data_IF_057987390643
#
_entry.id   IF_057987390643
#
_cell.length_a   1.000
_cell.length_b   1.000
_cell.length_c   1.000
_cell.angle_alpha   90.00
_cell.angle_beta   90.00
_cell.angle_gamma   90.00
#
_symmetry.space_group_name_H-M   'P 1'
#
loop_
_entity.id
_entity.type
_entity.pdbx_description
1 polymer ?
#
# COMPACT_ATOMS: atom_id res chain seq x y z
N UNK A 1 4.38 -3.06 27.77
CA UNK A 1 3.47 -2.85 27.79
C UNK A 1 3.85 -1.35 26.72
N UNK A 2 4.58 -0.95 26.42
CA UNK A 2 4.39 -0.03 25.29
C UNK A 2 4.23 -0.23 23.77
N UNK A 3 4.70 -1.48 23.54
CA UNK A 3 3.77 -1.81 21.93
C UNK A 3 2.72 -2.56 21.80
N UNK A 4 2.24 -2.96 22.83
CA UNK A 4 0.95 -2.93 22.89
C UNK A 4 -0.22 -1.74 22.16
N UNK A 5 0.56 -0.85 23.06
CA UNK A 5 -0.51 0.66 23.36
C UNK A 5 -0.21 0.90 21.60
N UNK A 6 0.88 0.84 21.71
CA UNK A 6 1.84 1.28 19.89
C UNK A 6 0.30 0.74 18.80
N UNK A 7 0.26 -0.88 19.23
CA UNK A 7 -0.61 -1.70 18.22
C UNK A 7 -2.32 -1.47 18.41
N UNK A 8 -2.56 -0.94 19.74
CA UNK A 8 -3.87 -0.55 19.31
C UNK A 8 -3.94 0.70 18.75
N UNK A 9 -2.68 1.48 19.25
CA UNK A 9 -3.24 3.49 18.67
C UNK A 9 -2.96 2.67 16.44
N UNK A 10 -2.34 2.29 16.08
CA UNK A 10 -2.45 1.64 15.05
C UNK A 10 -3.87 1.21 14.25
N UNK A 11 -4.28 0.47 15.42
CA UNK A 11 -5.63 -0.49 14.89
C UNK A 11 -6.54 0.75 14.79
N UNK A 12 -6.49 1.89 15.95
CA UNK A 12 -7.65 2.62 16.31
C UNK A 12 -7.45 4.09 14.55
N UNK A 13 -6.03 4.07 14.46
CA UNK A 13 -5.83 5.06 13.28
C UNK A 13 -6.08 4.48 12.27
N UNK A 14 -5.49 3.22 11.74
CA UNK A 14 -5.49 2.86 10.90
C UNK A 14 -7.46 2.65 10.46
N UNK A 15 -8.13 2.04 11.32
CA UNK A 15 -9.23 2.24 10.94
C UNK A 15 -10.36 3.24 10.35
N UNK A 16 -9.72 4.10 11.43
CA UNK A 16 -10.22 5.46 10.67
C UNK A 16 -9.78 6.61 9.37
N UNK A 17 -8.76 6.19 9.01
CA UNK A 17 -8.01 6.70 8.05
C UNK A 17 -8.16 5.86 6.86
N UNK A 18 -8.85 4.85 6.86
CA UNK A 18 -9.40 3.58 5.61
C UNK A 18 -10.74 3.91 5.31
N UNK A 19 -11.23 4.51 6.39
CA UNK A 19 -13.06 4.48 6.14
C UNK A 19 -13.11 5.50 5.18
N UNK A 20 -12.62 7.01 4.29
CA UNK A 20 -12.73 7.50 3.21
C UNK A 20 -12.98 6.66 1.95
N UNK A 21 -11.91 5.66 2.18
CA UNK A 21 -11.68 4.60 0.78
C UNK A 21 -13.07 4.40 0.36
N UNK A 22 -14.04 3.78 0.61
CA UNK A 22 -15.08 3.89 0.85
C UNK A 22 -15.95 4.58 0.83
N UNK A 23 -16.53 5.77 1.86
CA UNK A 23 -17.45 6.62 1.55
C UNK A 23 -17.36 8.16 0.43
N UNK A 24 -15.48 8.17 0.45
CA UNK A 24 -15.46 9.77 -0.44
C UNK A 24 -16.09 9.47 -1.88
N UNK A 25 -15.80 8.20 -2.88
CA UNK A 25 -16.38 8.24 -4.02
C UNK A 25 -17.85 8.27 -3.77
N UNK A 26 -18.44 7.58 -2.97
CA UNK A 26 -19.85 8.01 -3.26
C UNK A 26 -20.40 9.26 -2.29
N UNK A 27 -19.79 9.81 -2.04
CA UNK A 27 -19.88 11.41 -1.53
C UNK A 27 -19.70 12.06 -2.40
N UNK A 28 -19.11 12.17 -3.19
CA UNK A 28 -18.37 12.82 -4.37
C UNK A 28 -19.49 12.75 -5.68
N UNK A 29 -19.85 11.56 -5.71
CA UNK A 29 -21.20 10.89 -6.40
C UNK A 29 -22.55 11.82 -6.02
N UNK A 30 -22.68 11.57 -5.18
CA UNK A 30 -23.84 12.33 -3.99
C UNK A 30 -24.34 13.91 -4.14
N UNK A 31 -22.62 14.24 -4.08
CA UNK A 31 -22.55 15.56 -4.68
C UNK A 31 -22.68 16.02 -6.69
N UNK A 32 -23.13 14.81 -7.31
CA UNK A 32 -23.11 15.51 -8.57
C UNK A 32 -21.77 15.39 -9.28
N UNK A 33 -20.31 14.88 -8.79
CA UNK A 33 -19.08 15.06 -9.49
C UNK A 33 -19.10 13.97 -10.55
N UNK A 34 -18.57 14.19 -11.89
CA UNK A 34 -18.53 13.16 -13.00
C UNK A 34 -17.29 12.06 -12.43
N UNK A 35 -17.92 11.07 -12.99
CA UNK A 35 -16.75 9.99 -12.54
C UNK A 35 -15.40 10.53 -12.67
N UNK A 36 -14.78 10.89 -13.68
CA UNK A 36 -13.04 11.19 -13.83
C UNK A 36 -12.60 12.06 -12.90
N UNK A 37 -13.71 13.24 -12.44
CA UNK A 37 -13.31 13.78 -11.17
C UNK A 37 -13.37 13.44 -9.59
N UNK A 38 -14.09 12.20 -9.86
CA UNK A 38 -13.81 11.56 -8.84
C UNK A 38 -12.23 10.46 -8.58
N UNK A 39 -12.37 10.08 -9.81
CA UNK A 39 -11.09 9.24 -9.99
C UNK A 39 -9.99 9.89 -9.73
N UNK A 40 -10.12 11.18 -10.05
CA UNK A 40 -9.09 12.36 -9.61
C UNK A 40 -8.73 12.76 -8.37
N UNK A 41 -9.69 13.04 -7.47
CA UNK A 41 -9.69 13.00 -6.00
C UNK A 41 -9.26 11.95 -5.69
N UNK A 42 -9.78 10.79 -6.19
CA UNK A 42 -9.37 9.56 -5.35
C UNK A 42 -7.76 9.05 -5.33
N UNK A 43 -7.25 9.36 -6.45
CA UNK A 43 -5.60 9.37 -6.92
C UNK A 43 -4.72 10.23 -6.26
N UNK A 44 -5.52 11.56 -5.72
CA UNK A 44 -4.36 12.58 -5.59
C UNK A 44 -3.71 12.20 -4.11
N UNK A 45 -4.40 10.79 -3.50
CA UNK A 45 -3.95 10.63 -2.44
C UNK A 45 -2.60 10.02 -2.51
N UNK A 46 -2.57 9.13 -3.88
CA UNK A 46 -1.63 8.35 -4.11
C UNK A 46 -0.47 8.71 -4.69
N UNK A 47 -0.69 10.45 -5.23
CA UNK A 47 0.10 11.17 -5.32
C UNK A 47 0.87 11.56 -4.60
N UNK A 48 0.04 12.07 -3.72
CA UNK A 48 0.93 13.04 -2.47
C UNK A 48 1.66 11.62 -1.36
N UNK A 49 0.87 10.50 -1.37
CA UNK A 49 1.82 9.36 -0.88
C UNK A 49 3.44 9.38 -1.85
N UNK A 50 3.34 8.92 -2.55
CA UNK A 50 4.39 8.84 -3.88
C UNK A 50 5.43 10.23 -3.09
N UNK A 51 5.33 11.32 -3.78
CA UNK A 51 6.04 12.46 -3.59
C UNK A 51 6.26 13.01 -1.82
N UNK A 52 5.62 12.34 -1.11
CA UNK A 52 6.37 12.29 0.30
C UNK A 52 6.78 11.20 0.71
N UNK A 53 6.51 10.16 0.23
CA UNK A 53 7.75 8.74 0.82
C UNK A 53 8.96 8.66 0.79
N UNK A 54 9.84 9.89 -0.08
CA UNK A 54 11.11 9.50 0.51
C UNK A 54 11.67 10.90 1.65
N UNK A 55 10.96 12.01 1.56
CA UNK A 55 11.37 13.17 2.45
C UNK A 55 10.91 12.74 3.61
N UNK A 56 9.81 11.84 3.93
CA UNK A 56 8.98 11.67 5.63
C UNK A 56 9.96 11.11 6.05
N UNK A 57 10.87 10.10 5.70
CA UNK A 57 11.97 9.13 6.49
C UNK A 57 12.93 10.11 6.82
N UNK A 58 13.45 11.00 5.86
CA UNK A 58 14.35 12.01 6.16
C UNK A 58 13.92 12.68 7.47
N UNK A 59 12.40 13.41 7.13
CA UNK A 59 12.01 14.25 8.67
C UNK A 59 11.61 13.65 9.76
N UNK A 60 11.48 12.20 9.50
CA UNK A 60 11.35 11.39 10.55
C UNK A 60 12.65 11.31 11.86
N UNK A 61 13.50 10.51 11.17
CA UNK A 61 15.07 11.10 11.29
C UNK A 61 15.71 12.15 12.11
N UNK A 62 15.29 13.31 11.44
CA UNK A 62 15.19 14.70 12.28
C UNK A 62 14.47 15.21 13.26
N UNK A 63 13.09 15.00 13.45
CA UNK A 63 12.05 15.47 14.13
C UNK A 63 11.91 14.11 15.26
N UNK A 64 12.60 13.30 15.20
CA UNK A 64 12.51 11.88 16.41
C UNK A 64 11.09 12.07 16.03
N UNK A 65 11.13 9.79 16.05
CA UNK A 65 10.03 9.34 15.83
C UNK A 65 8.65 9.61 16.36
N UNK A 66 8.70 9.51 17.62
CA UNK A 66 7.14 9.64 18.43
C UNK A 66 6.71 11.10 17.92
N UNK A 67 7.66 12.70 17.85
CA UNK A 67 6.92 13.63 17.56
C UNK A 67 6.50 13.69 15.97
N UNK A 68 6.86 12.89 15.37
CA UNK A 68 6.85 12.59 13.74
C UNK A 68 5.37 11.48 13.70
N UNK A 69 5.51 10.57 14.81
CA UNK A 69 4.29 9.96 15.32
C UNK A 69 2.98 10.67 15.01
N UNK A 70 3.24 11.78 16.40
CA UNK A 70 2.07 12.60 16.54
C UNK A 70 1.23 13.19 15.90
N UNK A 71 2.80 14.40 15.05
CA UNK A 71 2.25 15.62 14.05
C UNK A 71 1.84 14.55 13.10
N UNK A 72 1.71 13.34 12.45
CA UNK A 72 0.70 13.21 11.93
C UNK A 72 -0.39 12.33 12.08
N UNK A 73 -0.31 12.01 13.24
CA UNK A 73 -2.00 11.24 13.88
C UNK A 73 -2.80 12.52 13.80
N UNK A 74 -2.49 13.78 14.14
CA UNK A 74 -2.91 15.23 14.08
C UNK A 74 -3.27 15.58 13.14
N UNK A 75 -2.07 15.61 11.82
CA UNK A 75 -2.86 15.85 10.65
C UNK A 75 -3.79 15.25 10.10
N UNK A 76 -3.68 13.83 10.43
CA UNK A 76 -4.77 12.95 9.79
C UNK A 76 -6.16 13.41 10.41
N UNK A 77 -5.98 13.38 11.81
CA UNK A 77 -7.37 14.00 12.50
C UNK A 77 -8.00 15.23 11.63
N UNK A 78 -7.09 16.07 11.39
CA UNK A 78 -7.60 17.39 11.08
C UNK A 78 -8.28 16.84 9.58
N UNK A 79 -7.57 16.56 8.69
CA UNK A 79 -7.75 15.69 7.54
C UNK A 79 -9.35 15.19 7.40
N UNK A 80 -9.75 14.41 8.18
CA UNK A 80 -10.80 13.50 8.68
C UNK A 80 -11.76 14.47 8.98
N UNK A 81 -11.95 15.48 9.82
CA UNK A 81 -12.77 16.49 10.22
C UNK A 81 -13.01 17.75 8.79
N UNK A 82 -11.89 17.73 8.06
CA UNK A 82 -12.04 18.46 7.02
C UNK A 82 -13.11 17.51 5.59
N UNK A 83 -12.85 16.05 5.57
CA UNK A 83 -13.35 15.50 4.79
C UNK A 83 -14.92 15.77 5.18
N UNK A 84 -15.31 15.47 6.38
CA UNK A 84 -16.82 15.74 6.80
C UNK A 84 -17.59 16.79 5.81
N UNK A 85 -16.66 18.15 6.03
CA UNK A 85 -17.33 19.14 5.29
C UNK A 85 -16.92 18.95 3.96
N UNK A 86 -16.54 18.50 3.18
CA UNK A 86 -15.42 18.69 1.83
C UNK A 86 -16.53 18.03 0.60
N UNK A 87 -17.28 19.30 -0.10
CA UNK A 87 -18.08 19.38 -0.86
C UNK A 87 -17.26 19.29 -2.55
N UNK A 88 -17.30 18.39 -3.58
CA UNK A 88 -17.07 18.63 -4.52
C UNK A 88 -15.64 18.17 -4.70
N UNK A 89 -14.76 17.78 -6.00
CA UNK A 89 -13.33 16.84 -6.02
C UNK A 89 -12.33 18.09 -5.97
N UNK A 90 -12.06 18.94 -5.64
CA UNK A 90 -10.79 19.61 -5.85
C UNK A 90 -10.48 20.14 -3.88
N UNK A 91 -11.25 20.25 -3.16
CA UNK A 91 -11.37 19.75 -1.67
C UNK A 91 -11.34 18.89 -1.37
N UNK A 92 -12.04 18.04 -1.90
CA UNK A 92 -12.22 16.59 -1.35
C UNK A 92 -10.31 16.06 -1.72
N UNK A 93 -10.04 15.97 -2.92
CA UNK A 93 -9.10 15.54 -3.67
C UNK A 93 -7.97 16.15 -2.38
N UNK A 94 -7.58 17.74 -2.05
CA UNK A 94 -6.94 17.81 -1.14
C UNK A 94 -6.52 17.53 -0.15
N UNK A 95 -7.93 17.35 0.57
CA UNK A 95 -8.31 16.63 1.37
C UNK A 95 -7.59 15.07 2.16
N UNK A 96 -7.60 14.37 0.68
CA UNK A 96 -7.25 13.23 0.33
C UNK A 96 -5.95 13.17 0.64
N UNK A 97 -5.33 14.52 -0.28
CA UNK A 97 -3.99 14.45 -0.25
C UNK A 97 -3.21 14.16 1.08
N UNK A 98 -3.93 15.22 1.94
CA UNK A 98 -2.99 15.70 3.37
C UNK A 98 -3.25 14.07 4.51
N UNK A 99 -4.46 13.47 4.13
CA UNK A 99 -4.73 11.94 4.67
C UNK A 99 -3.11 11.07 4.45
N UNK A 100 -3.40 11.06 3.42
CA UNK A 100 -2.63 9.63 2.67
C UNK A 100 -0.83 10.90 3.17
N UNK A 101 -0.64 11.50 3.18
CA UNK A 101 0.53 12.55 3.79
C UNK A 101 0.82 11.74 5.60
N UNK A 102 -0.35 12.38 5.93
CA UNK A 102 -0.71 11.62 7.44
C UNK A 102 -0.20 10.72 7.50
N UNK A 103 -0.66 9.17 6.61
CA UNK A 103 -0.97 7.73 6.54
C UNK A 103 0.66 7.21 6.48
N UNK A 104 0.93 8.10 5.33
CA UNK A 104 2.51 7.59 5.11
C UNK A 104 3.31 7.95 6.10
N UNK A 105 3.47 9.23 7.17
CA UNK A 105 4.17 9.33 8.39
C UNK A 105 3.21 8.71 9.23
N UNK A 106 3.09 8.39 9.52
CA UNK A 106 2.48 7.71 10.97
C UNK A 106 2.94 6.38 10.62
N UNK A 107 2.84 5.62 9.37
CA UNK A 107 3.16 4.09 8.97
C UNK A 107 4.96 4.51 9.25
N UNK A 108 5.19 5.17 8.69
CA UNK A 108 6.97 5.47 8.64
C UNK A 108 7.40 5.38 9.91
N UNK A 109 6.81 6.32 10.72
CA UNK A 109 7.46 6.72 12.57
C UNK A 109 6.95 5.35 13.12
N UNK A 110 5.44 5.00 12.75
CA UNK A 110 5.71 3.62 13.70
C UNK A 110 6.58 2.56 13.77
N UNK A 111 6.86 2.33 12.03
CA UNK A 111 7.67 0.96 11.99
C UNK A 111 8.94 1.82 12.34
N UNK A 112 9.89 2.80 12.71
CA UNK A 112 11.08 3.17 12.82
C UNK A 112 10.56 2.32 14.67
N UNK A 113 9.56 4.04 15.64
CA UNK A 113 9.40 3.19 16.56
C UNK A 113 9.09 1.78 17.09
N UNK A 114 8.68 0.88 16.45
CA UNK A 114 8.23 -0.26 16.94
C UNK A 114 9.63 -0.72 16.51
N UNK A 115 10.68 -0.82 15.87
CA UNK A 115 12.07 -1.42 15.96
C UNK A 115 12.78 -0.80 16.75
N UNK A 116 12.63 0.33 17.78
CA UNK A 116 13.23 0.55 18.90
C UNK A 116 12.90 0.35 20.23
N UNK A 117 11.82 -0.17 20.42
CA UNK A 117 10.92 -0.64 21.46
C UNK A 117 10.72 -2.06 21.87
N UNK A 118 10.88 -2.46 20.68
CA UNK A 118 11.67 -4.66 20.23
C UNK A 118 12.84 -4.99 20.51
N UNK A 119 12.42 -5.98 21.80
CA UNK A 119 14.10 -6.54 21.96
C UNK A 119 14.86 -6.59 20.41
N UNK A 120 15.89 -6.60 20.06
CA UNK A 120 17.44 -7.18 18.86
C UNK A 120 15.89 -8.75 18.07
N UNK A 121 15.94 -9.48 18.82
CA UNK A 121 14.84 -10.60 18.59
C UNK A 121 14.01 -10.65 17.82
N UNK A 122 12.88 -9.82 18.36
CA UNK A 122 11.34 -9.52 18.44
C UNK A 122 11.41 -8.25 16.99
N UNK A 123 12.04 -7.90 16.73
CA UNK A 123 12.31 -6.06 16.24
C UNK A 123 11.53 -6.52 14.82
N UNK A 124 12.01 -7.57 14.03
CA UNK A 124 10.88 -8.06 13.00
C UNK A 124 9.55 -8.66 13.00
N UNK A 125 9.57 -9.45 14.01
CA UNK A 125 8.31 -9.93 14.17
C UNK A 125 7.33 -8.84 14.62
N UNK A 126 7.61 -7.86 15.27
CA UNK A 126 7.11 -6.15 15.75
C UNK A 126 6.42 -5.55 14.44
N UNK A 127 7.47 -5.55 13.61
CA UNK A 127 7.01 -4.41 12.16
C UNK A 127 5.90 -5.28 11.49
N UNK A 128 6.13 -6.67 11.43
CA UNK A 128 5.50 -7.44 11.15
C UNK A 128 4.29 -7.37 11.47
N UNK A 129 4.01 -7.41 12.74
CA UNK A 129 2.48 -7.43 13.45
C UNK A 129 1.75 -6.31 12.93
N UNK A 130 2.59 -4.72 12.88
CA UNK A 130 1.90 -3.74 12.75
C UNK A 130 1.47 -3.32 11.07
N UNK A 131 2.35 -4.27 10.49
CA UNK A 131 1.97 -4.04 8.99
C UNK A 131 0.67 -5.25 8.85
N UNK A 132 0.80 -6.37 9.24
CA UNK A 132 -0.86 -7.21 9.15
C UNK A 132 -1.77 -6.39 10.24
N UNK A 133 -1.72 -5.25 10.97
CA UNK A 133 -2.91 -4.74 11.79
C UNK A 133 -3.25 -3.27 10.44
N UNK A 134 -2.08 -3.14 9.73
CA UNK A 134 -2.29 -1.97 8.29
C UNK A 134 -2.87 -2.60 7.36
N UNK A 135 -3.24 -3.85 6.91
CA UNK A 135 -3.90 -4.76 6.36
C UNK A 135 -5.24 -5.28 6.92
N UNK A 136 -5.05 -5.65 8.11
CA UNK A 136 -6.44 -5.46 8.55
C UNK A 136 -7.80 -4.80 8.84
N UNK A 137 -6.96 -2.93 8.99
CA UNK A 137 -7.71 -2.05 8.79
C UNK A 137 -8.20 -1.18 7.79
N UNK A 138 -7.03 -1.95 6.50
CA UNK A 138 -7.91 -1.62 4.87
C UNK A 138 -8.86 -2.33 4.81
N UNK A 139 -8.65 -3.88 4.94
CA UNK A 139 -10.07 -4.93 5.13
C UNK A 139 -10.95 -4.59 5.35
N UNK A 140 -11.21 -3.90 7.21
CA UNK A 140 -12.49 -4.00 7.51
C UNK A 140 -13.05 -2.58 6.93
N UNK A 141 -12.55 -1.50 6.98
CA UNK A 141 -12.81 0.12 7.22
C UNK A 141 -13.62 0.33 5.96
N UNK A 142 -12.63 0.16 4.83
CA UNK A 142 -13.89 0.53 3.53
C UNK A 142 -15.37 -0.08 3.25
N UNK A 143 -15.02 -1.64 3.81
CA UNK A 143 -16.50 -2.32 3.69
C UNK A 143 -17.67 -1.64 4.65
N UNK A 144 -16.90 -1.58 5.91
CA UNK A 144 -18.25 -0.84 7.01
C UNK A 144 -18.50 0.69 6.41
N UNK A 145 -17.77 1.29 5.59
CA UNK A 145 -18.25 2.30 5.62
C UNK A 145 -19.17 2.34 4.62
N UNK A 146 -18.78 1.65 3.40
CA UNK A 146 -20.32 1.04 2.15
C UNK A 146 -21.33 1.02 3.05
N UNK A 147 -20.99 -0.28 3.59
CA UNK A 147 -22.08 -0.28 4.72
C UNK A 147 -23.28 0.87 5.33
N UNK A 148 -22.42 1.61 5.94
CA UNK A 148 -23.13 2.90 6.53
C UNK A 148 -23.72 3.27 5.83
N UNK A 149 -22.54 3.63 4.43
CA UNK A 149 -23.59 4.85 3.23
C UNK A 149 -24.80 3.92 3.04
N UNK A 150 -24.86 2.82 2.79
CA UNK A 150 -26.17 2.12 2.33
C UNK A 150 -27.43 1.91 3.29
N UNK A 151 -26.92 2.31 4.61
CA UNK A 151 -27.72 2.28 5.78
C UNK A 151 -28.61 4.08 6.09
N UNK A 152 -27.83 5.04 5.40
CA UNK A 152 -28.42 6.17 5.18
C UNK A 152 -27.00 6.80 6.30
N UNK A 153 -26.27 6.30 6.47
CA UNK A 153 -25.02 7.07 7.63
C UNK A 153 -24.14 7.83 6.19
N UNK A 154 -24.49 8.94 5.87
CA UNK A 154 -23.20 9.21 4.94
C UNK A 154 -21.75 10.14 5.15
N UNK A 155 -21.58 11.64 5.34
CA UNK A 155 -20.82 12.17 6.11
C UNK A 155 -20.25 12.15 7.65
N UNK A 156 -21.51 11.93 8.35
CA UNK A 156 -21.28 11.92 9.33
C UNK A 156 -20.28 10.56 9.88
N UNK A 157 -20.25 9.25 9.18
CA UNK A 157 -19.54 8.17 9.66
C UNK A 157 -17.54 9.09 9.79
N UNK A 158 -17.13 10.03 9.40
CA UNK A 158 -16.17 10.71 9.52
C UNK A 158 -15.88 11.64 11.30
N UNK A 159 -17.19 11.97 11.47
CA UNK A 159 -17.45 11.77 13.00
C UNK A 159 -17.01 11.06 13.50
N UNK A 160 -17.71 9.90 13.65
CA UNK A 160 -16.82 8.65 14.06
C UNK A 160 -15.47 8.33 14.29
N UNK A 161 -15.00 8.50 12.92
CA UNK A 161 -13.47 8.32 12.26
C UNK A 161 -12.77 9.47 13.17
N UNK A 162 -13.37 10.12 13.02
CA UNK A 162 -12.55 11.46 14.09
C UNK A 162 -11.97 10.72 15.65
N UNK A 163 -13.74 10.82 15.65
CA UNK A 163 -13.28 9.91 17.47
C UNK A 163 -12.42 8.63 17.58
N UNK A 164 -12.55 7.82 17.11
CA UNK A 164 -11.33 6.54 16.45
C UNK A 164 -10.20 7.22 16.29
N UNK A 165 -10.09 8.01 15.74
CA UNK A 165 -8.46 8.81 15.20
C UNK A 165 -7.98 9.46 16.49
N UNK A 166 -8.70 10.21 17.04
CA UNK A 166 -8.85 10.88 18.87
C UNK A 166 -7.81 9.90 19.57
N UNK A 167 -8.75 8.94 19.78
CA UNK A 167 -8.75 7.72 20.77
C UNK A 167 -7.08 7.19 20.42
N UNK A 168 -7.05 7.03 19.51
CA UNK A 168 -5.72 6.21 18.81
C UNK A 168 -4.64 7.40 19.06
N UNK A 169 -4.71 8.58 18.62
CA UNK A 169 -3.79 9.57 18.95
C UNK A 169 -3.15 9.98 20.26
N UNK A 170 -4.40 9.69 21.51
CA UNK A 170 -4.08 9.99 22.89
C UNK A 170 -3.54 9.05 23.56
N UNK A 171 -3.47 7.83 22.91
CA UNK A 171 -2.43 6.45 23.42
C UNK A 171 -1.00 6.54 22.96
N UNK A 172 -0.82 7.92 22.06
CA UNK A 172 0.68 8.31 21.64
C UNK A 172 1.25 9.08 23.10
N UNK A 173 0.43 9.45 23.90
CA UNK A 173 0.89 10.21 24.88
C UNK A 173 1.50 9.22 26.31
N UNK A 174 0.77 8.16 25.95
CA UNK A 174 1.37 7.12 27.01
C UNK A 174 2.76 6.22 26.51
N UNK A 175 3.26 6.72 25.45
CA UNK A 175 4.51 6.03 24.80
C UNK A 175 5.46 6.78 24.86
N UNK A 176 6.76 6.10 25.84
CA UNK A 176 7.77 6.68 26.56
C UNK A 176 8.57 7.53 25.37
N UNK A 177 9.39 8.70 26.18
CA UNK A 177 9.59 9.59 24.76
C UNK A 177 11.17 9.41 24.97
N UNK A 178 11.66 8.55 25.36
CA UNK A 178 13.36 8.65 25.56
C UNK A 178 13.82 7.20 25.31
N UNK A 179 14.35 7.75 23.51
CA UNK A 179 14.71 6.09 23.35
C UNK A 179 15.68 6.79 22.47
N UNK A 180 17.16 6.11 22.19
CA UNK A 180 18.10 7.11 22.47
C UNK A 180 18.92 7.60 20.92
N UNK A 181 18.31 8.74 20.96
CA UNK A 181 18.94 9.95 19.36
C UNK A 181 20.04 9.36 19.04
N UNK A 182 20.98 8.86 19.11
CA UNK A 182 22.65 8.77 18.69
C UNK A 182 22.36 7.86 18.18
N UNK A 183 21.48 6.61 17.43
CA UNK A 183 21.87 6.01 16.23
C UNK A 183 20.94 6.40 15.21
N UNK A 184 20.16 7.06 15.18
CA UNK A 184 19.87 7.89 13.74
C UNK A 184 20.47 8.75 12.60
N UNK A 185 22.11 8.72 12.62
CA UNK A 185 22.99 9.62 11.85
C UNK A 185 23.01 8.72 10.61
N UNK A 186 22.49 7.70 10.06
CA UNK A 186 22.29 6.87 8.87
C UNK A 186 22.68 7.85 7.96
N UNK A 187 23.99 7.50 7.76
CA UNK A 187 24.59 8.38 6.09
C UNK A 187 23.45 8.14 5.31
N UNK A 188 23.31 9.30 4.63
CA UNK A 188 22.77 9.65 3.39
C UNK A 188 23.21 9.21 2.20
N UNK A 189 23.25 7.38 2.23
CA UNK A 189 23.02 7.24 1.02
C UNK A 189 22.26 7.64 -0.41
N UNK A 190 23.03 8.02 -1.33
CA UNK A 190 22.21 8.44 -2.27
C UNK A 190 21.34 7.07 -2.79
N UNK A 191 19.96 7.38 -3.06
CA UNK A 191 19.05 6.71 -3.42
C UNK A 191 19.72 6.21 -4.86
N UNK A 192 21.09 5.85 -5.14
CA UNK A 192 21.14 5.52 -6.72
C UNK A 192 20.97 3.85 -7.01
N UNK A 193 19.77 3.96 -7.84
CA UNK A 193 19.04 2.46 -8.36
C UNK A 193 20.09 1.79 -8.85
N UNK A 194 20.78 0.83 -8.31
CA UNK A 194 21.27 0.19 -8.43
C UNK A 194 20.99 -0.99 -9.65
N UNK A 195 21.37 -0.78 -11.21
CA UNK A 195 20.45 -1.33 -12.61
C UNK A 195 19.96 -2.95 -11.73
N UNK A 196 21.04 -3.48 -11.28
CA UNK A 196 20.55 -5.14 -10.88
C UNK A 196 19.20 -5.15 -9.97
N UNK A 197 18.56 -3.83 -9.16
CA UNK A 197 17.58 -3.77 -8.35
C UNK A 197 15.92 -3.63 -9.92
N UNK A 198 16.38 -3.33 -10.70
CA UNK A 198 15.53 -2.79 -12.00
C UNK A 198 14.22 -4.08 -12.11
N UNK A 199 14.77 -5.39 -11.78
CA UNK A 199 13.61 -6.73 -12.20
C UNK A 199 12.81 -6.58 -10.86
N UNK A 200 13.30 -6.13 -9.69
CA UNK A 200 12.71 -6.40 -8.64
C UNK A 200 11.61 -5.24 -8.63
N UNK A 201 11.96 -3.65 -8.98
CA UNK A 201 11.04 -2.61 -8.93
C UNK A 201 10.64 -2.75 -9.52
N UNK A 202 10.58 -3.06 -11.30
CA UNK A 202 10.23 -3.46 -12.22
C UNK A 202 8.50 -4.33 -11.47
N UNK A 203 9.11 -5.09 -10.95
CA UNK A 203 7.77 -6.38 -10.79
C UNK A 203 7.21 -5.74 -9.13
N UNK A 204 8.01 -4.93 -8.60
CA UNK A 204 6.35 -4.40 -7.67
C UNK A 204 5.88 -3.77 -7.75
N UNK A 205 6.23 -2.65 -8.71
CA UNK A 205 5.51 -1.33 -9.43
C UNK A 205 4.58 -2.12 -10.89
N UNK A 206 4.56 -3.05 -11.32
CA UNK A 206 3.62 -3.51 -12.20
C UNK A 206 2.65 -4.20 -11.44
N UNK A 207 3.09 -5.35 -10.31
CA UNK A 207 1.74 -5.89 -9.57
C UNK A 207 1.12 -4.71 -8.57
N UNK A 208 1.97 -3.92 -8.49
CA UNK A 208 0.59 -2.19 -7.00
C UNK A 208 0.03 -1.91 -8.15
N UNK A 209 0.04 -1.21 -9.53
CA UNK A 209 -0.57 -0.42 -10.60
C UNK A 209 -2.19 -0.75 -10.23
N UNK A 210 -2.52 -2.23 -10.03
CA UNK A 210 -4.03 -2.82 -9.73
C UNK A 210 -4.68 -2.07 -8.32
N UNK A 211 -3.38 -2.10 -7.38
CA UNK A 211 -3.68 -1.23 -5.90
C UNK A 211 -4.32 0.29 -6.33
N UNK A 212 -3.84 1.40 -7.62
CA UNK A 212 -3.90 2.31 -7.73
C UNK A 212 -5.31 2.56 -8.25
N UNK A 213 -5.64 1.76 -9.42
CA UNK A 213 -6.86 1.52 -10.15
C UNK A 213 -8.30 1.16 -9.31
N UNK A 214 -7.86 0.27 -7.84
CA UNK A 214 -9.03 -0.30 -6.85
C UNK A 214 -9.10 1.01 -6.57
N UNK A 215 -8.58 1.83 -5.66
CA UNK A 215 -8.25 2.82 -4.77
C UNK A 215 -9.00 4.11 -5.20
N UNK A 216 -9.06 4.10 -6.62
CA UNK A 216 -9.24 5.31 -7.48
C UNK A 216 -11.07 5.26 -7.80
N UNK A 217 -10.91 3.64 -8.75
CA UNK A 217 -12.55 3.45 -9.10
C UNK A 217 -13.05 2.41 -8.66
N UNK A 218 -12.87 1.25 -7.93
CA UNK A 218 -13.43 -0.20 -7.50
C UNK A 218 -14.84 0.54 -6.84
N UNK A 219 -15.15 0.84 -5.91
CA UNK A 219 -16.09 1.83 -5.18
C UNK A 219 -17.18 2.46 -5.97
N UNK A 220 -16.70 3.26 -6.89
CA UNK A 220 -17.89 3.49 -7.85
C UNK A 220 -18.22 2.88 -9.08
N UNK A 221 -16.78 2.24 -9.71
CA UNK A 221 -17.56 1.58 -10.43
C UNK A 221 -18.75 0.42 -9.73
N UNK A 222 -18.75 -0.32 -9.30
CA UNK A 222 -19.50 -1.47 -8.38
C UNK A 222 -20.62 -0.63 -7.86
N UNK A 223 -20.65 0.33 -7.42
CA UNK A 223 -21.69 0.87 -7.17
C UNK A 223 -22.98 1.25 -8.52
N UNK A 224 -22.01 1.76 -9.46
CA UNK A 224 -22.72 2.09 -10.68
C UNK A 224 -23.11 0.80 -11.56
N UNK A 225 -22.56 -0.06 -11.53
CA UNK A 225 -23.48 -1.52 -11.65
C UNK A 225 -23.92 -2.58 -10.78
N UNK A 226 -25.01 -1.65 -9.57
CA UNK A 226 -25.18 -2.14 -8.54
C UNK A 226 -25.41 -2.84 -8.37
N UNK A 227 -24.10 -3.01 -7.69
CA UNK A 227 -23.25 -4.46 -6.60
C UNK A 227 -23.42 -3.60 -5.48
N UNK A 228 -23.99 -4.45 -4.32
CA UNK A 228 -24.12 -4.26 -3.07
C UNK A 228 -22.89 -4.46 -2.35
N UNK A 229 -22.53 -3.78 -1.43
CA UNK A 229 -20.65 -3.45 -1.16
C UNK A 229 -19.81 -4.08 -1.95
N UNK A 230 -19.98 -3.43 -3.05
CA UNK A 230 -18.35 -3.01 -4.07
C UNK A 230 -16.80 -3.43 -3.09
N UNK A 231 -16.80 -2.68 -1.70
CA UNK A 231 -15.76 -2.61 -1.14
C UNK A 231 -15.28 -4.29 -0.57
N UNK A 232 -16.16 -5.39 -0.68
CA UNK A 232 -15.72 -6.21 -0.38
C UNK A 232 -14.56 -7.09 -0.70
N UNK A 233 -13.96 -6.42 -2.43
CA UNK A 233 -12.80 -6.63 -3.26
C UNK A 233 -11.84 -6.16 -2.20
N UNK A 234 -11.74 -5.20 -1.67
CA UNK A 234 -10.50 -4.94 -0.63
C UNK A 234 -10.67 -6.03 0.41
N UNK A 235 -11.95 -6.41 1.28
CA UNK A 235 -11.73 -7.37 2.28
C UNK A 235 -11.26 -8.62 1.56
N UNK A 236 -11.77 -9.10 0.99
CA UNK A 236 -11.40 -10.25 0.20
C UNK A 236 -9.72 -10.04 0.00
N UNK A 237 -9.29 -9.40 -0.63
CA UNK A 237 -7.98 -9.27 -0.71
C UNK A 237 -6.68 -9.04 0.33
N UNK A 238 -7.46 -8.50 1.16
CA UNK A 238 -6.49 -8.30 2.45
C UNK A 238 -6.70 -9.54 3.25
N UNK A 239 -7.61 -10.20 3.39
CA UNK A 239 -7.80 -11.34 4.16
C UNK A 239 -7.17 -12.82 4.02
N UNK A 240 -7.09 -12.72 2.22
CA UNK A 240 -5.98 -13.90 1.25
C UNK A 240 -4.63 -13.39 1.56
N UNK A 241 -4.65 -11.64 1.42
CA UNK A 241 -3.43 -11.34 1.38
C UNK A 241 -2.45 -11.77 2.70
N UNK A 242 -3.62 -11.45 4.26
CA UNK A 242 -2.83 -12.33 5.58
C UNK A 242 -2.65 -13.39 5.72
N UNK A 243 -3.85 -14.37 5.17
CA UNK A 243 -3.60 -15.95 5.74
C UNK A 243 -2.54 -16.34 4.72
N UNK A 244 -2.43 -15.92 3.67
CA UNK A 244 -1.48 -16.74 2.86
C UNK A 244 0.06 -15.47 2.77
N UNK A 245 0.19 -14.63 3.64
CA UNK A 245 1.33 -14.27 3.75
C UNK A 245 2.84 -14.69 4.02
N UNK A 246 2.32 -15.67 5.00
CA UNK A 246 3.53 -16.23 5.84
C UNK A 246 3.83 -17.88 4.63
N UNK A 247 2.92 -18.66 4.32
CA UNK A 247 2.77 -19.30 3.29
C UNK A 247 3.73 -18.51 2.23
N UNK A 248 3.30 -17.45 1.57
CA UNK A 248 4.15 -17.06 -0.02
C UNK A 248 5.57 -16.99 0.59
N UNK A 249 5.83 -16.32 1.79
CA UNK A 249 7.56 -16.21 2.09
C UNK A 249 8.02 -17.76 2.10
N UNK A 250 7.42 -18.44 2.31
CA UNK A 250 8.01 -19.79 2.45
C UNK A 250 8.07 -20.66 1.03
N UNK A 251 7.18 -20.44 0.47
CA UNK A 251 8.16 -21.00 -1.38
C UNK A 251 8.66 -20.62 -1.60
N UNK A 252 9.04 -18.67 -1.36
CA UNK A 252 9.95 -18.53 -1.63
C UNK A 252 11.29 -18.34 -1.73
N UNK A 253 11.34 -19.19 -0.10
CA UNK A 253 12.49 -19.37 0.51
C UNK A 253 12.64 -20.81 0.05
N UNK A 254 11.95 -21.63 -0.45
CA UNK A 254 12.34 -22.81 -0.95
C UNK A 254 12.29 -22.99 -2.51
N UNK A 255 11.48 -22.39 -3.24
CA UNK A 255 11.87 -22.33 -4.56
C UNK A 255 12.68 -21.25 -5.20
N UNK A 256 13.20 -20.10 -4.48
CA UNK A 256 13.63 -18.67 -4.88
C UNK A 256 12.58 -17.90 -5.49
N UNK A 257 12.76 -16.30 -5.11
CA UNK A 257 11.86 -15.33 -5.93
C UNK A 257 11.44 -15.65 -7.27
N UNK A 258 12.08 -16.23 -8.10
CA UNK A 258 11.60 -15.91 -9.61
C UNK A 258 10.52 -17.14 -9.62
N UNK A 259 10.86 -18.41 -9.44
CA UNK A 259 9.80 -19.24 -9.57
C UNK A 259 8.46 -18.64 -8.72
N UNK A 260 8.38 -18.05 -7.97
CA UNK A 260 7.29 -17.35 -6.94
C UNK A 260 6.70 -16.70 -8.11
N UNK A 261 7.33 -15.60 -8.66
CA UNK A 261 7.13 -14.95 -9.44
C UNK A 261 5.94 -15.36 -10.95
N UNK A 262 6.24 -16.20 -11.33
CA UNK A 262 5.78 -16.19 -12.38
C UNK A 262 4.22 -17.04 -12.06
N UNK A 263 3.26 -17.78 -11.09
CA UNK A 263 1.96 -17.78 -10.21
C UNK A 263 1.87 -16.12 -9.72
N UNK A 264 2.34 -15.44 -9.14
CA UNK A 264 2.34 -14.33 -8.35
C UNK A 264 1.67 -13.63 -9.72
N UNK A 265 2.74 -13.33 -10.91
CA UNK A 265 2.23 -12.39 -12.20
C UNK A 265 1.00 -12.95 -12.96
N UNK A 266 0.33 -13.98 -12.98
CA UNK A 266 -0.89 -14.89 -13.50
C UNK A 266 -1.67 -14.16 -12.72
N UNK A 267 -1.51 -14.76 -10.96
CA UNK A 267 -2.91 -14.44 -10.14
C UNK A 267 -3.51 -13.08 -10.40
N UNK A 268 -1.74 -11.98 -10.63
CA UNK A 268 -2.62 -10.57 -10.55
C UNK A 268 -3.16 -10.10 -11.76
N UNK A 269 -3.03 -10.80 -13.03
CA UNK A 269 -3.17 -10.87 -14.50
C UNK A 269 -4.86 -11.53 -14.19
N UNK A 270 -5.03 -12.52 -13.68
CA UNK A 270 -6.13 -13.21 -13.61
C UNK A 270 -7.59 -12.44 -12.62
N UNK A 271 -7.06 -12.10 -11.56
CA UNK A 271 -7.63 -10.97 -10.67
C UNK A 271 -8.14 -9.85 -11.03
N UNK A 272 -7.21 -9.17 -12.21
CA UNK A 272 -7.37 -7.98 -12.65
C UNK A 272 -8.30 -8.25 -13.79
N UNK A 273 -8.06 -9.44 -14.94
CA UNK A 273 -9.43 -9.23 -15.77
C UNK A 273 -10.62 -10.08 -14.97
N UNK A 274 -10.91 -10.66 -13.48
CA UNK A 274 -11.98 -10.80 -13.22
C UNK A 274 -12.84 -9.57 -12.48
N UNK A 275 -12.11 -8.66 -12.34
CA UNK A 275 -12.58 -7.62 -11.24
C UNK A 275 -12.77 -6.76 -12.23
N UNK A 276 -12.66 -6.49 -13.92
CA UNK A 276 -12.55 -5.68 -14.99
C UNK A 276 -14.03 -6.18 -15.56
N UNK A 277 -14.27 -7.43 -15.07
CA UNK A 277 -15.77 -8.42 -16.00
C UNK A 277 -16.67 -8.31 -14.91
N UNK A 278 -16.58 -8.02 -13.07
CA UNK A 278 -17.51 -8.24 -12.43
C UNK A 278 -18.80 -7.68 -12.23
N UNK A 279 -20.05 -8.62 -12.47
CA UNK A 279 -21.41 -7.98 -12.27
C UNK A 279 -22.04 -8.49 -10.80
N UNK A 280 -21.63 -9.27 -10.01
CA UNK A 280 -21.61 -9.52 -9.24
C UNK A 280 -21.09 -9.65 -8.10
N UNK A 281 -21.50 -9.53 -6.21
CA UNK A 281 -20.79 -9.48 -5.68
C UNK A 281 -20.06 -10.93 -5.50
N UNK A 282 -20.16 -11.89 -5.64
CA UNK A 282 -19.27 -12.81 -5.78
C UNK A 282 -18.39 -12.82 -6.46
N UNK A 283 -18.22 -12.23 -7.99
CA UNK A 283 -17.35 -12.07 -9.03
C UNK A 283 -16.63 -11.22 -8.23
N UNK A 284 -17.14 -10.33 -7.21
CA UNK A 284 -15.71 -9.06 -6.78
C UNK A 284 -15.45 -9.60 -5.72
N UNK A 285 -15.62 -10.76 -4.81
CA UNK A 285 -15.12 -11.46 -3.80
C UNK A 285 -13.85 -12.24 -4.49
N UNK A 286 -14.29 -12.87 -5.37
CA UNK A 286 -13.36 -14.11 -6.36
C UNK A 286 -12.68 -12.98 -6.63
N UNK A 287 -12.66 -12.00 -7.51
CA UNK A 287 -11.58 -11.12 -8.16
C UNK A 287 -10.52 -10.59 -6.71
N UNK A 288 -11.03 -10.24 -5.54
CA UNK A 288 -10.69 -9.58 -4.51
C UNK A 288 -9.61 -10.74 -3.79
N UNK A 289 -10.06 -12.50 -3.52
CA UNK A 289 -9.32 -13.36 -3.62
C UNK A 289 -8.14 -13.78 -4.59
N UNK A 290 -7.99 -13.73 -5.48
CA UNK A 290 -7.19 -13.58 -6.47
C UNK A 290 -6.00 -12.44 -6.57
N UNK A 291 -6.72 -11.06 -6.37
CA UNK A 291 -5.86 -10.66 -5.95
C UNK A 291 -5.19 -10.17 -4.75
N UNK A 292 -5.77 -10.72 -3.50
CA UNK A 292 -4.67 -10.80 -2.35
C UNK A 292 -3.98 -12.05 -2.63
N UNK A 293 -4.42 -13.35 -2.93
CA UNK A 293 -2.96 -14.19 -3.35
C UNK A 293 -2.21 -13.61 -4.24
N UNK A 294 -1.98 -13.09 -4.72
CA UNK A 294 -1.03 -12.38 -5.46
C UNK A 294 -0.11 -11.31 -4.43
N UNK A 295 -1.01 -10.56 -3.95
CA UNK A 295 -0.08 -9.70 -2.97
C UNK A 295 0.35 -9.64 -1.86
N UNK A 296 0.35 -11.37 -1.85
CA UNK A 296 0.54 -12.12 -0.45
C UNK A 296 2.37 -12.09 -0.36
N UNK A 297 2.12 -12.88 -1.78
CA UNK A 297 3.64 -13.17 -2.17
C UNK A 297 4.44 -11.58 -3.35
N UNK A 298 3.59 -10.52 -3.45
CA UNK A 298 4.32 -9.52 -4.25
C UNK A 298 5.70 -9.19 -3.41
N UNK A 299 5.34 -8.72 -2.12
CA UNK A 299 6.42 -8.32 -0.97
C UNK A 299 7.50 -9.16 -1.22
N UNK A 300 7.91 -10.54 -0.30
CA UNK A 300 8.39 -11.30 -0.33
C UNK A 300 9.45 -11.96 -2.00
N UNK A 301 8.70 -11.72 -2.81
CA UNK A 301 9.21 -11.70 -4.29
C UNK A 301 10.20 -10.96 -4.42
N UNK A 302 9.62 -9.50 -4.60
CA UNK A 302 10.32 -8.10 -4.38
C UNK A 302 11.47 -8.44 -3.74
N UNK A 303 11.31 -7.88 -2.47
CA UNK A 303 12.38 -8.78 -1.31
C UNK A 303 13.06 -9.63 -1.77
N UNK A 304 12.80 -10.54 -2.40
CA UNK A 304 14.04 -11.73 -2.33
C UNK A 304 14.79 -11.46 -3.67
N UNK A 305 14.12 -10.85 -4.57
CA UNK A 305 15.00 -10.63 -5.58
C UNK A 305 15.67 -8.90 -5.61
N UNK A 306 15.53 -8.41 -4.98
CA UNK A 306 16.26 -6.90 -4.46
C UNK A 306 17.59 -7.32 -3.60
N UNK A 307 17.26 -8.78 -2.24
CA UNK A 307 18.31 -9.27 -1.78
C UNK A 307 19.41 -9.78 -2.39
N UNK A 308 19.05 -10.43 -2.99
CA UNK A 308 19.94 -11.42 -3.58
C UNK A 308 21.11 -10.71 -4.49
N UNK A 309 21.20 -9.50 -4.66
CA UNK A 309 21.95 -7.89 -5.36
C UNK A 309 22.12 -6.89 -4.44
N UNK A 310 22.07 -7.05 -2.83
CA UNK A 310 22.39 -6.27 -1.89
C UNK A 310 23.29 -6.85 -1.16
N UNK A 311 23.83 -6.21 -0.57
CA UNK A 311 25.23 -6.31 0.79
C UNK A 311 24.50 -5.93 2.25
N UNK A 312 24.76 -6.01 3.18
CA UNK A 312 24.39 -5.69 4.36
C UNK A 312 24.39 -3.99 4.64
N UNK A 313 25.29 -3.42 3.87
CA UNK A 313 25.45 -1.86 3.59
C UNK A 313 24.33 -1.20 2.67
N UNK A 314 23.92 -1.78 2.04
CA UNK A 314 22.76 -1.44 0.59
C UNK A 314 21.23 -1.66 0.78
N UNK A 315 21.02 -3.26 1.95
CA UNK A 315 19.93 -3.21 2.35
C UNK A 315 18.58 -2.57 2.80
N UNK A 316 18.94 -1.56 2.98
CA UNK A 316 18.02 0.09 3.47
C UNK A 316 18.13 0.45 1.93
N UNK A 317 19.12 1.31 1.13
CA UNK A 317 18.62 1.72 0.15
C UNK A 317 17.95 0.63 -0.84
N UNK A 318 18.28 -0.84 -0.59
CA UNK A 318 17.47 -1.63 -1.78
C UNK A 318 15.50 -1.61 -0.66
N UNK A 319 15.19 -1.74 0.31
CA UNK A 319 14.03 -1.49 0.87
C UNK A 319 13.32 0.25 -0.01
N UNK A 320 14.44 1.43 -0.01
CA UNK A 320 13.72 2.57 -0.20
C UNK A 320 13.27 2.20 -1.68
N UNK A 321 14.07 1.76 -2.26
CA UNK A 321 13.92 1.04 -4.08
C UNK A 321 12.42 0.74 -4.07
N UNK A 322 12.31 -0.27 -3.05
CA UNK A 322 10.96 -0.69 -2.93
C UNK A 322 9.67 -0.39 -2.80
N UNK A 323 9.96 0.66 -1.41
CA UNK A 323 8.76 1.44 -0.64
C UNK A 323 8.60 2.27 -2.19
N UNK A 324 9.74 2.73 -3.02
CA UNK A 324 9.39 4.03 -4.32
C UNK A 324 8.94 3.13 -5.33
N UNK A 325 9.07 1.43 -5.66
CA UNK A 325 8.12 1.20 -6.76
C UNK A 325 6.65 0.95 -6.66
N UNK A 326 6.41 0.13 -4.66
CA UNK A 326 5.06 0.49 -4.42
C UNK A 326 4.16 1.53 -4.51
N UNK A 327 5.12 2.59 -3.92
CA UNK A 327 4.09 3.63 -4.22
C UNK A 327 3.76 4.39 -5.62
N UNK A 328 5.22 4.22 -6.75
CA UNK A 328 4.72 4.74 -8.20
C UNK A 328 3.90 3.50 -9.04
N UNK A 329 3.78 2.47 -8.42
CA UNK A 329 2.94 1.54 -9.31
C UNK A 329 1.41 2.31 -8.65
N UNK A 330 1.42 2.57 -7.41
CA UNK A 330 0.00 3.01 -7.06
C UNK A 330 -0.86 3.87 -7.49
N UNK A 331 0.43 4.87 -7.71
CA UNK A 331 -0.38 6.40 -8.11
C UNK A 331 -0.11 6.34 -9.57
N UNK A 332 1.06 5.44 -10.95
CA UNK A 332 0.28 5.67 -12.26
C UNK A 332 -0.69 4.35 -12.16
N UNK A 333 -1.18 3.67 -11.51
CA UNK A 333 -2.64 3.16 -11.52
C UNK A 333 -3.73 4.15 -11.49
N UNK A 334 -3.38 4.87 -10.44
CA UNK A 334 -4.19 6.07 -10.19
C UNK A 334 -4.29 6.59 -11.94
N UNK A 335 -3.01 7.09 -12.03
CA UNK A 335 -3.41 7.97 -13.51
C UNK A 335 -3.92 6.98 -14.76
N UNK A 336 -4.11 5.67 -14.75
CA UNK A 336 -4.45 4.44 -15.88
C UNK A 336 -5.77 4.78 -15.62
N UNK A 337 -6.24 4.75 -14.47
CA UNK A 337 -7.51 4.96 -13.97
C UNK A 337 -8.53 6.18 -14.44
N UNK A 338 -7.93 7.26 -14.55
CA UNK A 338 -8.29 8.75 -14.92
C UNK A 338 -8.19 8.61 -16.39
N UNK A 339 -7.15 8.39 -16.79
CA UNK A 339 -7.10 8.26 -18.11
C UNK A 339 -8.32 7.25 -18.59
N UNK A 340 -7.99 5.99 -18.31
CA UNK A 340 -9.08 5.26 -19.08
C UNK A 340 -10.67 5.52 -18.62
N UNK A 341 -11.18 6.81 -17.39
CA UNK A 341 -12.37 6.79 -17.38
C UNK A 341 -12.74 8.34 -18.18
N UNK A 342 -11.51 9.42 -18.96
CA UNK A 342 -11.52 10.32 -19.65
C UNK A 342 -11.51 9.43 -21.01
N UNK A 343 -11.01 8.31 -21.38
CA UNK A 343 -11.57 7.57 -22.78
C UNK A 343 -13.09 6.91 -22.55
N UNK A 344 -13.71 6.69 -21.55
CA UNK A 344 -14.70 6.47 -21.39
C UNK A 344 -14.92 4.89 -21.40
N UNK A 345 -13.90 4.07 -21.44
CA UNK A 345 -13.64 2.74 -20.95
C UNK A 345 -13.50 2.65 -19.54
N UNK A 346 -13.54 3.46 -18.55
CA UNK A 346 -13.34 3.56 -16.80
C UNK A 346 -12.25 2.53 -16.29
N UNK A 347 -12.87 1.79 -15.29
CA UNK A 347 -12.83 0.61 -14.61
C UNK A 347 -11.81 -0.46 -15.19
N UNK A 348 -13.17 -0.53 -16.10
CA UNK A 348 -12.99 -2.13 -17.38
C UNK A 348 -11.69 -1.95 -17.63
N UNK A 349 -11.00 -0.87 -18.84
CA UNK A 349 -10.07 -0.86 -19.42
C UNK A 349 -9.29 -0.75 -18.53
N UNK A 350 -9.29 0.27 -17.23
CA UNK A 350 -7.80 0.41 -16.40
C UNK A 350 -7.59 -0.57 -15.52
N UNK A 351 -8.18 -2.25 -15.77
CA UNK A 351 -7.54 -2.92 -14.61
C UNK A 351 -7.24 -3.91 -15.83
N UNK A 352 -7.65 -3.94 -17.25
CA UNK A 352 -7.30 -4.72 -18.36
C UNK A 352 -6.04 -4.95 -18.72
N UNK A 353 -5.81 -3.35 -18.60
CA UNK A 353 -4.18 -2.61 -19.07
C UNK A 353 -3.83 -3.02 -17.40
N UNK A 354 -4.06 -3.04 -16.36
CA UNK A 354 -3.31 -3.54 -15.48
C UNK A 354 -2.98 -5.44 -15.18
N UNK A 355 -3.82 -5.73 -15.96
CA UNK A 355 -3.50 -7.24 -15.71
C UNK A 355 -2.07 -7.54 -16.92
N UNK A 356 -1.43 -6.69 -17.73
CA UNK A 356 -0.42 -6.61 -18.63
C UNK A 356 0.49 -6.34 -18.08
N UNK A 357 0.45 -5.45 -17.52
CA UNK A 357 1.97 -4.61 -16.60
C UNK A 357 2.52 -6.33 -15.59
N UNK A 358 2.29 -7.20 -14.87
CA UNK A 358 3.38 -8.31 -14.29
C UNK A 358 3.26 -8.88 -15.44
N UNK A 359 2.33 -9.45 -16.47
CA UNK A 359 3.01 -10.15 -17.74
C UNK A 359 4.30 -9.64 -18.10
N UNK A 360 4.38 -8.40 -18.65
CA UNK A 360 4.72 -7.72 -18.94
C UNK A 360 6.52 -7.76 -18.55
N UNK A 361 6.42 -7.41 -17.47
CA UNK A 361 7.55 -7.69 -16.73
C UNK A 361 8.25 -9.01 -16.61
N UNK A 362 7.48 -9.94 -16.44
CA UNK A 362 7.89 -11.26 -16.12
C UNK A 362 9.11 -12.12 -16.93
N UNK A 363 8.93 -11.81 -18.24
CA UNK A 363 10.30 -12.29 -18.83
C UNK A 363 11.76 -11.58 -18.59
N UNK A 364 11.50 -10.33 -18.31
CA UNK A 364 12.96 -9.22 -17.43
C UNK A 364 13.15 -10.01 -16.11
N UNK A 365 12.15 -10.03 -15.30
CA UNK A 365 12.59 -11.01 -14.24
C UNK A 365 13.28 -12.28 -14.38
N UNK A 366 12.61 -13.32 -15.02
CA UNK A 366 13.34 -14.53 -15.36
C UNK A 366 14.90 -14.11 -15.97
N UNK A 367 15.07 -13.53 -17.05
CA UNK A 367 16.40 -13.70 -17.64
C UNK A 367 17.58 -12.78 -16.81
N UNK A 368 17.41 -12.53 -15.80
CA UNK A 368 18.48 -11.77 -15.03
C UNK A 368 18.96 -12.63 -14.22
N UNK A 369 18.64 -13.92 -14.00
CA UNK A 369 19.44 -15.11 -13.67
C UNK A 369 20.53 -15.86 -14.52
N UNK A 370 20.52 -15.43 -15.73
CA UNK A 370 21.20 -16.06 -17.10
C UNK A 370 22.68 -15.11 -16.64
N UNK A 371 22.86 -14.27 -16.70
CA UNK A 371 23.64 -13.15 -16.58
C UNK A 371 24.62 -13.45 -15.25
N UNK A 372 24.03 -13.91 -14.07
CA UNK A 372 24.59 -14.47 -13.19
C UNK A 372 25.55 -15.54 -12.83
N UNK A 373 24.86 -16.52 -13.34
CA UNK A 373 25.90 -17.77 -13.90
C UNK A 373 26.83 -17.69 -14.54
N UNK A 374 26.63 -16.99 -15.75
CA UNK A 374 27.72 -16.69 -17.30
C UNK A 374 28.96 -16.13 -16.14
N UNK A 375 28.44 -15.04 -15.32
CA UNK A 375 29.43 -14.10 -14.87
C UNK A 375 30.67 -15.16 -14.02
N UNK A 376 29.33 -16.10 -12.97
CA UNK A 376 30.11 -16.64 -11.74
C UNK A 376 31.27 -17.84 -12.49
N UNK A 377 30.44 -18.46 -14.06
CA UNK A 377 31.55 -19.26 -14.62
C UNK A 377 32.69 -18.64 -15.24
N UNK A 378 32.59 -17.45 -15.88
CA UNK A 378 33.86 -16.44 -16.03
C UNK A 378 35.03 -16.43 -14.80
N UNK A 379 33.87 -16.07 -13.22
CA UNK A 379 34.87 -15.94 -12.76
C UNK A 379 35.96 -17.38 -12.24
N UNK A 380 35.32 -18.27 -12.28
CA UNK A 380 35.84 -19.52 -11.85
C UNK A 380 36.81 -20.07 -12.75
N UNK A 381 36.80 -19.97 -14.16
CA UNK A 381 37.88 -20.01 -15.33
C UNK A 381 38.65 -19.03 -15.29
N UNK A 382 38.51 -17.97 -14.64
CA UNK A 382 39.65 -16.60 -14.51
C UNK A 382 40.33 -16.94 -13.04
N UNK A 383 40.55 -17.80 -12.22
CA UNK A 383 41.46 -18.32 -10.99
C UNK A 383 42.03 -19.31 -11.84
N UNK A 384 43.06 -19.85 -12.26
CA UNK A 384 44.24 -20.78 -12.40
C UNK A 384 44.74 -20.80 -10.91
N UNK A 385 44.12 -22.07 -9.91
CA UNK A 385 45.00 -22.28 -9.24
C UNK A 385 46.70 -22.14 -8.65
#
# INVERSE_FOLDING_TARGET
MPYAILVVSALLYGLALNLPVGTMPLALLADGTAAPAVAIAMGSGMFAALFVSLPIGALTDRIGRLPMLRASAGLGILSLLGLGFAHGPVLGGILLGIRSIALVGYMTAEFAYAGEIASKERAVSGVATLGMIGNLTFAIAPAVSVFLWQHGIGREQYAWACGLAICGFALLFALPGKFDERRGRGTRAPILMHPRWYPAVGFALACTLQGGVNGSLAILTFHQRGIVNGAAIFTASAFTSFALRYPAGRLVDRFGPRAVAVPTALLSALGCVFAASAHSLLAVVFAGLLLGTSWAAVVPVALGLLFEHSSSRTRGAAMGAYTLAFSAGAATGATVATLATLAGGGYTIAMTLCAVGPLAVLPYVLRSRRSARVLRGLREVATPS
#
